data_IF_925153135479
#
_entry.id   IF_925153135479
#
_cell.length_a   1.000
_cell.length_b   1.000
_cell.length_c   1.000
_cell.angle_alpha   90.00
_cell.angle_beta   90.00
_cell.angle_gamma   90.00
#
_symmetry.space_group_name_H-M   'P 1'
#
loop_
_entity.id
_entity.type
_entity.pdbx_description
1 polymer ?
#
# COMPACT_ATOMS: atom_id res chain seq x y z
N UNK A 1 -0.99 -7.10 20.64
CA UNK A 1 -1.60 -6.15 19.56
C UNK A 1 -1.21 -7.22 18.25
N UNK A 2 -2.22 -7.65 17.69
CA UNK A 2 -2.17 -8.21 16.51
C UNK A 2 -2.61 -8.02 15.07
N UNK A 3 -1.89 -7.80 13.93
CA UNK A 3 -2.18 -7.31 12.85
C UNK A 3 -2.33 -8.58 11.94
N UNK A 4 -3.97 -8.58 11.41
CA UNK A 4 -4.63 -9.74 10.38
C UNK A 4 -3.94 -8.62 8.78
N UNK A 5 -3.38 -9.10 8.15
CA UNK A 5 -3.38 -8.51 6.77
C UNK A 5 -4.08 -9.73 5.75
N UNK A 6 -5.18 -9.31 4.82
CA UNK A 6 -5.30 -9.68 4.33
C UNK A 6 -5.35 -9.06 2.38
N UNK A 7 -5.31 -9.99 1.37
CA UNK A 7 -5.43 -9.61 0.20
C UNK A 7 -6.79 -8.73 -0.35
N UNK A 8 -6.45 -7.38 -1.01
CA UNK A 8 -7.93 -7.14 -1.36
C UNK A 8 -9.06 -7.69 -1.97
N UNK A 9 -8.91 -8.80 -3.06
CA UNK A 9 -9.23 -9.59 -3.67
C UNK A 9 -9.56 -9.05 -4.93
N UNK A 10 -8.95 -7.89 -5.45
CA UNK A 10 -9.25 -7.53 -6.65
C UNK A 10 -10.59 -6.51 -6.47
N UNK A 11 -10.66 -5.84 -7.86
CA UNK A 11 -11.93 -5.15 -8.47
C UNK A 11 -11.88 -3.47 -7.97
N UNK A 12 -12.55 -2.79 -7.45
CA UNK A 12 -12.81 -1.18 -7.88
C UNK A 12 -12.61 -0.83 -6.13
N UNK A 13 -12.23 0.30 -6.19
CA UNK A 13 -11.59 0.93 -4.63
C UNK A 13 -12.88 0.59 -3.64
N UNK A 14 -14.20 0.85 -4.14
CA UNK A 14 -15.39 0.94 -3.14
C UNK A 14 -15.38 -0.52 -2.77
N UNK A 15 -15.13 -1.64 -3.76
CA UNK A 15 -15.44 -2.82 -3.40
C UNK A 15 -14.57 -3.84 -2.68
N UNK A 16 -13.74 -2.66 -2.11
CA UNK A 16 -12.48 -3.29 -1.30
C UNK A 16 -12.58 -2.82 0.25
N UNK A 17 -13.13 -1.95 -0.28
CA UNK A 17 -13.75 -1.14 1.27
C UNK A 17 -15.06 -2.04 1.72
N UNK A 18 -15.65 -2.39 1.07
CA UNK A 18 -16.78 -3.55 1.02
C UNK A 18 -16.39 -4.88 1.87
N UNK A 19 -15.32 -5.33 1.33
CA UNK A 19 -14.90 -6.74 1.69
C UNK A 19 -13.95 -6.44 2.92
N UNK A 20 -13.33 -5.74 3.30
CA UNK A 20 -12.52 -5.28 4.74
C UNK A 20 -13.89 -5.43 5.61
N UNK A 21 -15.10 -4.57 5.51
CA UNK A 21 -16.00 -4.37 6.28
C UNK A 21 -16.95 -5.85 6.67
N UNK A 22 -16.85 -6.81 5.51
CA UNK A 22 -16.83 -7.80 5.79
C UNK A 22 -16.23 -8.90 6.03
N UNK A 23 -15.07 -8.44 6.56
CA UNK A 23 -14.31 -9.74 6.97
C UNK A 23 -14.38 -10.37 8.39
N UNK A 24 -14.67 -11.58 7.83
CA UNK A 24 -14.70 -11.89 9.83
C UNK A 24 -13.94 -11.67 10.79
N UNK A 25 -14.28 -11.13 11.87
CA UNK A 25 -13.05 -11.19 13.11
C UNK A 25 -13.58 -10.02 13.70
N UNK A 26 -13.31 -9.85 15.59
CA UNK A 26 -13.57 -9.22 16.12
C UNK A 26 -12.04 -8.24 15.68
N UNK A 27 -12.11 -6.86 14.60
CA UNK A 27 -11.34 -6.02 14.92
C UNK A 27 -11.69 -4.69 15.11
N UNK A 28 -10.88 -4.18 16.03
CA UNK A 28 -10.96 -2.96 16.78
C UNK A 28 -10.43 -1.94 15.22
N UNK A 29 -10.19 -1.99 14.72
CA UNK A 29 -9.52 -1.20 13.60
C UNK A 29 -9.56 -1.73 11.97
N UNK A 30 -10.03 -1.18 11.09
CA UNK A 30 -9.55 -1.64 10.08
C UNK A 30 -9.71 -0.73 8.62
N UNK A 31 -8.21 -0.78 8.12
CA UNK A 31 -7.77 -0.36 7.19
C UNK A 31 -7.45 -0.45 5.94
N UNK A 32 -7.66 0.28 4.37
CA UNK A 32 -7.25 -0.24 3.55
C UNK A 32 -6.67 0.43 2.90
N UNK A 33 -5.52 -0.06 2.27
CA UNK A 33 -4.87 0.25 1.39
C UNK A 33 -4.90 0.39 0.33
N UNK A 34 -5.74 1.38 -0.55
CA UNK A 34 -5.82 1.49 -2.25
C UNK A 34 -4.20 2.59 -2.83
N UNK A 35 -4.81 2.62 -4.18
CA UNK A 35 -3.71 3.23 -4.99
C UNK A 35 -4.78 4.06 -5.43
N UNK A 36 -4.02 5.50 -5.29
CA UNK A 36 -5.09 7.07 -5.60
C UNK A 36 -4.94 7.15 -7.10
N UNK A 37 -4.82 6.00 -8.30
CA UNK A 37 -4.43 5.73 -9.61
C UNK A 37 -5.87 5.89 -10.55
N UNK A 38 -7.49 6.03 -9.89
CA UNK A 38 -8.51 5.50 -10.28
C UNK A 38 -9.07 7.46 -10.77
N UNK A 39 -10.21 6.59 -11.49
CA UNK A 39 -10.49 8.28 -11.45
C UNK A 39 -11.49 9.21 -10.34
N UNK A 40 -11.52 10.35 -9.93
CA UNK A 40 -11.81 11.49 -9.31
C UNK A 40 -13.44 10.55 -8.27
N UNK A 41 -13.99 10.06 -9.17
CA UNK A 41 -15.46 9.87 -8.57
C UNK A 41 -15.27 8.37 -8.28
N UNK A 42 -14.58 7.49 -8.79
CA UNK A 42 -14.40 6.06 -7.72
C UNK A 42 -13.78 6.49 -6.76
N UNK A 43 -12.59 7.13 -6.68
CA UNK A 43 -12.10 7.26 -5.61
C UNK A 43 -13.06 7.87 -4.15
N UNK A 44 -14.02 9.10 -5.06
CA UNK A 44 -14.74 9.77 -3.58
C UNK A 44 -15.85 8.63 -3.29
N UNK A 45 -16.12 7.82 -3.86
CA UNK A 45 -17.24 7.17 -3.53
C UNK A 45 -16.11 5.92 -2.83
N UNK A 46 -15.29 5.49 -2.94
CA UNK A 46 -14.53 4.87 -1.80
C UNK A 46 -14.46 5.57 -0.61
N UNK A 47 -13.90 6.56 -0.41
CA UNK A 47 -13.66 7.43 0.32
C UNK A 47 -15.14 7.55 1.37
N UNK A 48 -16.31 8.56 0.89
CA UNK A 48 -17.57 7.82 1.11
C UNK A 48 -18.07 6.83 1.96
N UNK A 49 -17.58 5.66 1.59
CA UNK A 49 -17.92 4.25 1.70
C UNK A 49 -17.25 4.03 3.13
N UNK A 50 -16.20 4.33 3.22
CA UNK A 50 -15.02 4.05 4.34
C UNK A 50 -15.51 4.88 5.58
N UNK A 51 -15.92 6.09 5.28
CA UNK A 51 -16.26 6.58 6.03
C UNK A 51 -17.77 6.35 6.59
N UNK A 52 -18.43 5.94 6.01
CA UNK A 52 -19.81 5.69 6.43
C UNK A 52 -19.57 4.14 7.37
N UNK A 53 -18.61 3.38 6.71
CA UNK A 53 -18.31 1.77 7.17
C UNK A 53 -16.99 2.03 8.91
N UNK A 54 -16.70 3.21 9.04
CA UNK A 54 -15.70 3.33 9.96
C UNK A 54 -14.53 2.66 9.61
N UNK A 55 -14.17 2.58 8.58
CA UNK A 55 -12.56 2.24 7.90
C UNK A 55 -12.00 3.29 7.74
N UNK A 56 -10.80 3.52 7.97
CA UNK A 56 -9.25 3.97 7.52
C UNK A 56 -9.07 3.65 6.21
N UNK A 57 -8.81 4.83 5.48
CA UNK A 57 -8.27 4.37 3.95
C UNK A 57 -6.58 5.23 4.30
N UNK A 58 -5.84 4.35 3.81
CA UNK A 58 -4.32 4.49 3.55
C UNK A 58 -3.95 4.53 1.87
N UNK A 59 -4.04 6.09 1.22
CA UNK A 59 -3.93 5.95 -0.55
C UNK A 59 -2.24 6.23 -0.52
N UNK A 60 -2.23 5.45 -1.48
CA UNK A 60 -0.83 5.57 -2.07
C UNK A 60 -0.77 6.29 -3.32
N UNK A 61 -0.01 7.48 -3.51
CA UNK A 61 0.06 8.40 -4.19
C UNK A 61 1.77 8.38 -4.83
N UNK A 62 1.71 8.16 -6.03
CA UNK A 62 0.14 7.50 -7.24
C UNK A 62 0.05 6.27 -7.00
N UNK A 63 0.59 5.07 -6.44
CA UNK A 63 0.82 3.69 -6.05
C UNK A 63 1.75 3.20 -5.16
N UNK A 64 1.36 2.08 -4.82
CA UNK A 64 1.95 1.25 -3.84
C UNK A 64 3.25 1.01 -4.53
N UNK A 65 3.79 0.56 -5.83
CA UNK A 65 4.92 0.73 -6.38
C UNK A 65 5.90 1.80 -6.27
N UNK A 66 5.12 3.01 -6.01
CA UNK A 66 6.15 4.17 -5.89
C UNK A 66 6.46 4.28 -4.88
N UNK A 67 5.95 3.87 -3.54
CA UNK A 67 6.52 4.09 -2.32
C UNK A 67 7.58 3.06 -1.79
N UNK A 68 7.60 1.63 -2.87
CA UNK A 68 8.69 0.64 -3.00
C UNK A 68 10.02 1.29 -3.92
N UNK A 69 9.68 2.07 -4.89
CA UNK A 69 10.56 2.71 -5.74
C UNK A 69 11.07 3.66 -5.04
N UNK A 70 10.43 4.32 -4.58
CA UNK A 70 11.12 5.77 -3.26
C UNK A 70 12.21 5.13 -2.24
N UNK A 71 11.76 4.07 -1.54
CA UNK A 71 12.43 3.34 -1.34
C UNK A 71 13.97 2.84 -1.41
N UNK A 72 13.83 2.42 -2.62
CA UNK A 72 14.63 1.67 -3.20
C UNK A 72 16.08 3.14 -3.80
N UNK A 73 15.18 4.12 -4.03
CA UNK A 73 15.83 5.13 -4.88
C UNK A 73 15.90 6.38 -4.18
N UNK A 74 16.46 6.51 -2.99
CA UNK A 74 16.36 7.88 -1.97
C UNK A 74 16.54 8.94 -3.10
N UNK A 75 15.81 10.04 -2.91
CA UNK A 75 16.05 11.81 -3.41
C UNK A 75 15.27 11.63 -5.07
N UNK A 76 14.70 10.34 -4.90
CA UNK A 76 14.00 10.45 -6.44
C UNK A 76 12.53 10.48 -6.10
N UNK A 77 11.81 11.74 -7.02
CA UNK A 77 10.34 11.84 -7.09
C UNK A 77 9.87 10.87 -7.98
N UNK A 78 8.83 10.45 -7.61
CA UNK A 78 7.94 9.23 -8.21
C UNK A 78 6.10 9.90 -8.13
N UNK A 79 6.17 11.16 -7.77
CA UNK A 79 4.69 11.59 -7.76
C UNK A 79 4.38 11.99 -9.30
N UNK A 80 4.60 12.33 -10.26
CA UNK A 80 4.63 12.87 -11.32
C UNK A 80 4.67 11.52 -12.53
N UNK A 81 4.48 10.20 -12.47
CA UNK A 81 4.65 8.87 -12.48
C UNK A 81 3.55 8.27 -12.53
N UNK A 82 3.20 7.48 -13.92
CA UNK A 82 1.82 6.33 -13.77
C UNK A 82 1.88 5.51 -12.98
N UNK A 83 1.15 4.69 -12.75
CA UNK A 83 1.65 3.04 -11.76
C UNK A 83 1.86 2.10 -13.01
N UNK A 84 1.60 2.56 -13.96
CA UNK A 84 2.02 1.21 -15.08
C UNK A 84 3.31 1.72 -15.39
N UNK A 85 4.04 2.84 -15.18
CA UNK A 85 5.64 3.43 -15.35
C UNK A 85 5.74 2.39 -14.14
N UNK A 86 5.82 3.02 -12.69
CA UNK A 86 6.13 2.47 -11.62
C UNK A 86 6.28 0.93 -11.18
N UNK A 87 5.24 0.17 -11.77
CA UNK A 87 4.79 -1.24 -11.85
C UNK A 87 6.01 -1.64 -12.66
N UNK A 88 5.90 -1.32 -14.02
CA UNK A 88 6.94 -1.88 -15.13
C UNK A 88 8.63 -1.70 -14.35
N UNK A 89 8.67 -0.16 -13.96
CA UNK A 89 10.07 -0.28 -13.13
C UNK A 89 10.54 -0.97 -12.04
N UNK A 90 9.72 -0.96 -11.51
CA UNK A 90 10.00 -2.09 -9.70
C UNK A 90 10.23 -3.81 -10.87
N UNK A 91 9.58 -4.00 -11.76
CA UNK A 91 9.38 -5.27 -12.16
C UNK A 91 10.72 -5.21 -13.24
N UNK A 92 11.46 -4.48 -13.27
CA UNK A 92 12.39 -4.47 -14.78
C UNK A 92 13.51 -4.50 -14.08
N UNK A 93 13.54 -3.92 -12.35
CA UNK A 93 14.84 -3.38 -11.94
C UNK A 93 15.23 -4.34 -10.48
N UNK A 94 14.11 -4.55 -10.13
CA UNK A 94 13.70 -4.95 -8.49
C UNK A 94 13.65 -6.26 -8.50
N UNK A 95 12.41 -6.77 -9.31
CA UNK A 95 11.54 -8.31 -8.93
C UNK A 95 10.86 -8.50 -10.03
N UNK A 96 11.46 -9.73 -10.59
CA UNK A 96 10.50 -10.17 -11.60
C UNK A 96 9.25 -10.29 -11.09
N UNK A 97 8.06 -10.38 -12.42
CA UNK A 97 6.35 -10.50 -11.93
C UNK A 97 5.87 -11.86 -11.40
N UNK A 98 7.39 -12.91 -11.62
CA UNK A 98 6.79 -14.13 -11.40
C UNK A 98 6.96 -14.48 -10.09
N UNK A 99 8.39 -13.48 -9.60
CA UNK A 99 9.09 -13.66 -7.94
C UNK A 99 8.30 -12.78 -7.18
N UNK A 100 7.00 -11.66 -7.55
CA UNK A 100 5.84 -11.45 -6.67
C UNK A 100 5.31 -11.70 -5.49
N UNK A 101 5.34 -12.83 -5.84
CA UNK A 101 4.57 -14.19 -4.46
C UNK A 101 4.77 -14.23 -3.31
N UNK A 102 6.33 -14.13 -3.45
CA UNK A 102 7.66 -14.74 -2.33
C UNK A 102 8.11 -14.02 -1.83
N UNK A 103 7.85 -14.53 -0.58
CA UNK A 103 8.29 -13.17 0.99
C UNK A 103 9.55 -13.06 0.68
N UNK A 104 10.13 -14.31 0.24
CA UNK A 104 11.74 -14.15 0.50
C UNK A 104 12.53 -13.20 -0.61
N UNK A 105 11.67 -12.92 -2.08
CA UNK A 105 12.90 -11.79 -2.93
C UNK A 105 12.16 -10.77 -2.75
N UNK A 106 11.38 -10.29 -1.21
CA UNK A 106 11.34 -8.78 -0.91
C UNK A 106 11.99 -8.78 -0.21
N UNK A 107 12.52 -9.69 0.75
CA UNK A 107 13.74 -10.17 1.84
C UNK A 107 15.05 -9.64 0.74
N UNK A 108 15.29 -10.05 0.30
CA UNK A 108 16.70 -9.86 -0.78
C UNK A 108 16.62 -8.34 -1.25
N UNK A 109 15.52 -7.53 -1.85
CA UNK A 109 15.39 -6.09 -2.09
C UNK A 109 15.09 -5.05 -0.54
N UNK A 110 14.46 -5.75 0.55
CA UNK A 110 14.29 -4.62 1.15
C UNK A 110 14.84 -5.17 2.09
N UNK A 111 16.20 -5.19 2.68
CA UNK A 111 16.86 -5.13 3.68
C UNK A 111 15.83 -4.42 5.08
N UNK A 112 15.84 -4.72 6.22
CA UNK A 112 15.89 -3.88 7.49
C UNK A 112 16.44 -2.93 7.60
N UNK A 113 17.97 -2.91 7.09
CA UNK A 113 18.70 -1.38 7.43
C UNK A 113 17.83 -0.42 6.17
N UNK A 114 17.39 -0.98 5.12
CA UNK A 114 16.78 0.26 3.84
C UNK A 114 15.82 0.81 4.80
N UNK A 115 14.82 -0.10 5.13
CA UNK A 115 13.54 0.29 5.76
C UNK A 115 13.14 1.25 6.83
N UNK A 116 14.58 0.66 7.71
CA UNK A 116 14.96 1.92 8.98
C UNK A 116 15.96 2.79 8.98
N UNK A 117 16.23 3.08 7.36
CA UNK A 117 16.80 4.15 6.69
C UNK A 117 15.41 5.07 6.03
N UNK A 118 15.13 4.69 5.56
CA UNK A 118 13.89 5.59 4.78
C UNK A 118 12.44 5.83 5.59
N UNK A 119 12.07 4.84 6.36
CA UNK A 119 10.76 5.28 7.23
C UNK A 119 10.51 6.63 7.81
N UNK A 120 11.50 7.74 7.79
CA UNK A 120 11.79 8.84 8.46
C UNK A 120 11.26 9.53 6.81
N UNK A 121 12.14 9.29 5.94
CA UNK A 121 11.97 10.16 4.74
C UNK A 121 11.17 9.79 3.84
N UNK A 122 9.99 8.90 3.71
CA UNK A 122 8.64 8.43 3.43
C UNK A 122 7.83 8.35 4.28
N UNK A 123 6.89 9.39 3.71
CA UNK A 123 5.53 9.53 5.05
C UNK A 123 4.58 8.18 4.65
N UNK A 124 4.38 7.75 3.73
CA UNK A 124 3.81 6.76 3.06
C UNK A 124 4.36 4.79 4.06
N UNK A 125 5.66 5.39 3.53
CA UNK A 125 6.36 3.51 4.29
C UNK A 125 5.98 3.90 5.80
N UNK A 126 6.37 5.26 6.29
CA UNK A 126 5.96 5.62 7.94
C UNK A 126 5.09 4.94 8.32
N UNK A 127 4.23 5.48 7.63
CA UNK A 127 2.60 4.99 8.00
C UNK A 127 2.33 3.75 7.77
N UNK A 128 2.55 2.81 6.82
CA UNK A 128 2.42 1.62 6.65
C UNK A 128 3.36 0.79 7.60
N UNK A 129 4.67 1.13 8.35
CA UNK A 129 5.35 0.29 9.61
C UNK A 129 4.60 0.49 10.38
N UNK A 130 4.06 1.69 10.95
CA UNK A 130 3.42 2.21 12.25
C UNK A 130 2.12 1.32 12.09
N UNK A 131 1.53 1.20 11.17
CA UNK A 131 0.01 0.65 11.38
C UNK A 131 0.53 -1.32 11.46
N UNK A 132 1.55 -1.49 10.92
CA UNK A 132 2.21 -2.78 11.22
C UNK A 132 2.11 -3.37 12.64
N UNK A 133 2.84 -2.15 13.30
CA UNK A 133 3.36 -2.06 14.53
C UNK A 133 2.18 -1.70 15.60
N UNK A 134 0.92 -1.60 15.05
CA UNK A 134 -0.11 -1.04 15.87
C UNK A 134 0.30 0.26 16.14
N UNK A 135 1.07 1.25 16.25
CA UNK A 135 1.16 2.42 16.48
C UNK A 135 0.21 3.01 15.62
N UNK A 136 -0.52 4.41 16.67
CA UNK A 136 -1.17 5.12 16.04
C UNK A 136 -0.55 6.14 15.38
#
# INVERSE_FOLDING_TARGET
MSVTIRNGKGGNPRSIIINAVNEPGDFERRIVILDNDKGKQEMKQARDEAKMSGVEILENSPCLEATLLATLRPKQDFSTKESAWCKREFESNYMDKKKRTGLEEYNEVFSKQILDHQKNTIPELKTLINLMQGIK
#
